data_IF_981119037960
#
_entry.id   IF_981119037960
#
_cell.length_a   1.000
_cell.length_b   1.000
_cell.length_c   1.000
_cell.angle_alpha   90.00
_cell.angle_beta   90.00
_cell.angle_gamma   90.00
#
_symmetry.space_group_name_H-M   'P 1'
#
loop_
_entity.id
_entity.type
_entity.pdbx_description
1 polymer ?
#
# COMPACT_ATOMS: atom_id res chain seq x y z
N UNK A 1 -3.78 -43.08 -22.06
CA UNK A 1 -4.58 -42.48 -20.82
C UNK A 1 -4.34 -40.79 -20.51
N UNK A 2 -5.03 -40.27 -20.75
CA UNK A 2 -4.92 -38.53 -20.70
C UNK A 2 -4.87 -38.45 -18.91
N UNK A 3 -3.84 -37.98 -18.64
CA UNK A 3 -4.38 -37.29 -16.95
C UNK A 3 -4.87 -35.89 -17.00
N UNK A 4 -6.08 -36.19 -16.71
CA UNK A 4 -6.57 -34.79 -16.67
C UNK A 4 -5.58 -33.80 -15.47
N UNK A 5 -5.15 -32.45 -15.81
CA UNK A 5 -4.75 -31.67 -15.12
C UNK A 5 -5.48 -30.90 -14.37
N UNK A 6 -6.33 -31.43 -13.19
CA UNK A 6 -6.60 -30.30 -12.38
C UNK A 6 -5.83 -29.82 -11.92
N UNK A 7 -5.99 -28.15 -12.38
CA UNK A 7 -5.49 -27.22 -11.73
C UNK A 7 -6.11 -26.88 -10.38
N UNK A 8 -5.39 -26.67 -9.41
CA UNK A 8 -5.46 -26.57 -7.49
C UNK A 8 -6.12 -25.55 -8.18
N UNK A 9 -7.43 -25.64 -7.32
CA UNK A 9 -8.36 -24.70 -7.55
C UNK A 9 -8.01 -23.39 -6.66
N UNK A 10 -7.59 -22.73 -7.41
CA UNK A 10 -7.48 -21.15 -6.49
C UNK A 10 -8.56 -20.66 -5.80
N UNK A 11 -8.55 -20.32 -4.71
CA UNK A 11 -9.27 -19.95 -3.90
C UNK A 11 -9.69 -18.69 -4.10
N UNK A 12 -10.60 -17.93 -4.21
CA UNK A 12 -10.81 -16.31 -4.40
C UNK A 12 -11.11 -16.10 -2.97
N UNK A 13 -10.32 -14.82 -2.24
CA UNK A 13 -11.14 -14.21 -1.19
C UNK A 13 -12.06 -13.12 -1.97
N UNK A 14 -12.82 -12.56 -1.57
CA UNK A 14 -13.74 -11.49 -1.78
C UNK A 14 -13.40 -10.20 -0.65
N UNK A 15 -12.38 -9.86 -0.26
CA UNK A 15 -12.51 -8.69 0.69
C UNK A 15 -13.08 -7.53 0.35
N UNK A 16 -13.64 -6.97 -1.27
CA UNK A 16 -14.54 -5.93 -1.37
C UNK A 16 -16.34 -6.34 -0.72
N UNK A 17 -16.53 -7.90 -0.35
CA UNK A 17 -17.58 -8.22 0.13
C UNK A 17 -17.58 -7.68 1.72
N UNK A 18 -18.79 -6.59 2.26
CA UNK A 18 -18.76 -6.46 3.20
C UNK A 18 -18.73 -7.26 4.39
N UNK A 19 -19.46 -8.69 4.08
CA UNK A 19 -19.12 -9.70 5.31
C UNK A 19 -17.78 -9.89 5.69
N UNK A 20 -17.07 -10.10 4.21
CA UNK A 20 -15.50 -10.83 4.47
C UNK A 20 -15.17 -9.74 4.98
N UNK A 21 -14.84 -8.74 4.50
CA UNK A 21 -14.29 -7.35 4.76
C UNK A 21 -14.28 -6.83 6.33
N UNK A 22 -15.31 -7.15 6.65
CA UNK A 22 -15.58 -7.27 8.40
C UNK A 22 -15.29 -8.14 9.07
N UNK A 23 -15.05 -9.71 8.69
CA UNK A 23 -14.52 -10.78 9.47
C UNK A 23 -12.89 -10.31 9.14
N UNK A 24 -12.33 -9.82 8.11
CA UNK A 24 -11.13 -9.81 8.06
C UNK A 24 -10.26 -8.72 9.03
N UNK A 25 -11.28 -7.72 9.10
CA UNK A 25 -10.98 -7.07 10.48
C UNK A 25 -10.92 -7.29 11.65
N UNK A 26 -11.96 -8.53 12.12
CA UNK A 26 -11.49 -9.10 13.34
C UNK A 26 -10.40 -9.84 13.33
N UNK A 27 -9.47 -9.83 12.61
CA UNK A 27 -8.06 -10.42 12.59
C UNK A 27 -7.21 -9.24 12.45
N UNK A 28 -7.61 -8.52 12.45
CA UNK A 28 -6.41 -7.24 12.43
C UNK A 28 -5.88 -6.70 14.10
N UNK A 29 -5.23 -6.93 14.25
CA UNK A 29 -4.84 -6.89 15.68
C UNK A 29 -3.82 -6.03 15.91
N UNK A 30 -2.94 -5.65 15.48
CA UNK A 30 -1.68 -4.06 15.12
C UNK A 30 -2.23 -2.72 14.52
N UNK A 31 -1.47 -1.93 15.10
CA UNK A 31 -2.11 -0.89 14.66
C UNK A 31 -2.11 -0.70 12.93
N UNK A 32 -0.65 -0.91 12.57
CA UNK A 32 -0.58 -0.90 10.74
C UNK A 32 -1.58 -1.88 10.26
N UNK A 33 -1.99 -3.15 10.68
CA UNK A 33 -2.89 -3.97 9.95
C UNK A 33 -4.34 -3.17 10.11
N UNK A 34 -4.92 -2.61 10.82
CA UNK A 34 -6.02 -1.77 10.98
C UNK A 34 -6.28 -0.24 10.26
N UNK A 35 -4.60 0.47 10.36
CA UNK A 35 -4.56 0.94 9.22
C UNK A 35 -5.11 0.39 7.62
N UNK A 36 -4.00 -0.21 7.32
CA UNK A 36 -4.15 -0.66 5.93
C UNK A 36 -5.98 -1.54 5.64
N UNK A 37 -6.44 -2.00 6.91
CA UNK A 37 -8.04 -2.48 6.51
C UNK A 37 -8.41 -1.69 6.28
N UNK A 38 -8.69 0.14 6.95
CA UNK A 38 -9.91 0.48 6.53
C UNK A 38 -9.22 1.40 5.28
N UNK A 39 -8.36 0.52 4.29
CA UNK A 39 -8.07 1.33 3.16
C UNK A 39 -9.23 0.54 2.13
N UNK A 40 -9.29 0.84 1.30
CA UNK A 40 -10.15 0.11 -0.23
C UNK A 40 -9.64 -1.08 -0.64
N UNK A 41 -10.60 -2.03 -0.75
CA UNK A 41 -9.75 -3.66 -1.14
C UNK A 41 -10.47 -3.92 -2.27
N UNK A 42 -9.91 -4.43 -3.45
CA UNK A 42 -10.37 -5.72 -4.55
C UNK A 42 -9.65 -6.87 -3.89
N UNK A 43 -10.85 -7.63 -4.88
CA UNK A 43 -10.74 -8.78 -4.38
C UNK A 43 -9.45 -9.82 -5.04
N UNK A 44 -8.88 -10.89 -4.21
CA UNK A 44 -7.36 -11.44 -4.36
C UNK A 44 -7.60 -12.95 -4.61
N UNK A 45 -6.76 -13.39 -5.44
CA UNK A 45 -6.49 -14.98 -5.52
C UNK A 45 -5.49 -15.78 -5.02
N UNK A 46 -5.47 -16.86 -4.26
CA UNK A 46 -4.66 -17.60 -3.45
C UNK A 46 -4.65 -19.02 -4.36
N UNK A 47 -3.39 -18.88 -4.64
CA UNK A 47 -2.48 -20.28 -5.65
C UNK A 47 -2.26 -21.53 -4.32
N UNK A 48 -2.92 -22.36 -4.99
CA UNK A 48 -2.95 -23.53 -4.27
C UNK A 48 -3.66 -23.48 -2.48
N UNK A 49 -3.51 -25.07 -2.31
CA UNK A 49 -4.20 -25.19 -0.88
C UNK A 49 -3.98 -24.38 0.30
N UNK A 50 -4.83 -23.62 1.01
CA UNK A 50 -4.37 -23.12 2.83
C UNK A 50 -5.64 -23.82 3.16
N UNK A 51 -5.26 -23.38 4.63
CA UNK A 51 -6.21 -23.64 5.81
C UNK A 51 -6.81 -22.51 6.87
N UNK A 52 -8.28 -22.22 6.53
CA UNK A 52 -8.38 -20.94 7.64
C UNK A 52 -8.41 -20.62 8.51
N UNK A 53 -8.02 -21.78 9.42
CA UNK A 53 -7.78 -21.81 10.52
C UNK A 53 -6.29 -21.16 10.75
N UNK A 54 -5.27 -21.63 9.95
CA UNK A 54 -4.06 -20.97 9.94
C UNK A 54 -4.26 -19.42 9.34
N UNK A 55 -4.75 -18.94 8.86
CA UNK A 55 -5.37 -17.65 8.35
C UNK A 55 -5.33 -17.14 9.65
N UNK A 56 -6.17 -17.76 10.52
CA UNK A 56 -6.73 -16.87 12.00
C UNK A 56 -5.25 -16.65 12.94
N UNK A 57 -4.28 -17.90 13.16
CA UNK A 57 -3.89 -18.05 13.55
C UNK A 57 -2.40 -17.37 13.30
N UNK A 58 -2.15 -17.07 12.36
CA UNK A 58 -1.16 -16.57 11.73
C UNK A 58 -0.78 -15.02 11.22
N UNK A 59 -0.12 -14.26 11.87
CA UNK A 59 -0.30 -12.64 11.96
C UNK A 59 0.33 -12.29 10.53
N UNK A 60 1.09 -13.26 9.41
CA UNK A 60 1.99 -13.35 8.19
C UNK A 60 0.84 -13.01 7.32
N UNK A 61 -0.13 -14.45 7.69
CA UNK A 61 -1.27 -14.37 6.61
C UNK A 61 -2.29 -13.39 6.14
N UNK A 62 -2.48 -12.79 7.74
CA UNK A 62 -3.47 -11.71 7.62
C UNK A 62 -2.70 -10.62 7.02
N UNK A 63 -1.62 -10.39 7.40
CA UNK A 63 -0.69 -9.43 6.25
C UNK A 63 -0.49 -9.66 5.12
N UNK A 64 -0.22 -10.61 4.62
CA UNK A 64 -0.42 -11.31 3.42
C UNK A 64 -1.38 -10.74 2.40
N UNK A 65 -2.55 -11.30 3.10
CA UNK A 65 -3.91 -10.56 1.92
C UNK A 65 -4.52 -9.51 2.18
N UNK A 66 -4.20 -8.95 3.46
CA UNK A 66 -4.15 -7.33 3.52
C UNK A 66 -3.22 -6.50 2.38
N UNK A 67 -2.05 -7.08 2.52
CA UNK A 67 -0.83 -6.19 1.28
C UNK A 67 -1.95 -6.72 0.09
N UNK A 68 -1.91 -8.07 -0.51
CA UNK A 68 -2.49 -8.17 -1.80
C UNK A 68 -3.83 -7.36 -1.86
N UNK A 69 -4.69 -7.03 -0.99
CA UNK A 69 -6.16 -6.82 -1.21
C UNK A 69 -5.98 -5.40 -1.58
N UNK A 70 -5.03 -3.97 -0.54
CA UNK A 70 -4.86 -3.12 -0.84
C UNK A 70 -4.21 -2.46 -1.32
N UNK A 71 -2.62 -3.52 -1.95
CA UNK A 71 -1.86 -2.98 -2.45
C UNK A 71 -1.44 -2.75 -3.64
N UNK A 72 -0.97 -1.85 -4.18
CA UNK A 72 -0.29 -1.34 -5.43
C UNK A 72 0.21 -2.15 -6.55
N UNK A 73 0.05 -2.85 -7.74
CA UNK A 73 0.93 -3.65 -8.47
C UNK A 73 2.42 -2.77 -8.34
N UNK A 74 3.45 -3.90 -7.83
CA UNK A 74 4.74 -3.85 -8.10
C UNK A 74 5.68 -3.92 -9.48
N UNK A 75 5.71 -2.72 -10.00
CA UNK A 75 7.03 -3.18 -11.43
C UNK A 75 7.88 -2.29 -11.26
N UNK A 76 9.04 -2.98 -11.01
CA UNK A 76 8.70 -4.48 -11.66
C UNK A 76 8.55 -5.36 -10.23
N UNK A 77 7.96 -6.71 -10.61
CA UNK A 77 7.53 -7.79 -9.55
C UNK A 77 9.37 -7.89 -9.10
N UNK A 78 9.19 -8.63 -7.57
CA UNK A 78 10.14 -9.04 -6.55
C UNK A 78 10.62 -10.17 -7.05
N UNK A 79 12.44 -10.66 -6.89
CA UNK A 79 12.77 -11.35 -7.56
C UNK A 79 12.09 -12.78 -7.11
N UNK A 80 11.34 -13.53 -6.44
CA UNK A 80 10.42 -14.25 -6.05
C UNK A 80 9.49 -14.26 -7.07
N UNK A 81 8.32 -12.68 -7.03
CA UNK A 81 6.97 -13.47 -7.58
C UNK A 81 7.56 -13.40 -9.33
N UNK A 82 8.77 -12.93 -9.72
CA UNK A 82 9.10 -13.09 -11.12
C UNK A 82 9.36 -14.26 -11.69
N UNK A 83 9.81 -15.44 -10.34
CA UNK A 83 9.90 -17.06 -10.48
C UNK A 83 8.60 -17.38 -10.26
N UNK A 84 7.69 -16.77 -10.34
CA UNK A 84 6.72 -17.93 -9.68
C UNK A 84 6.42 -18.38 -8.35
N UNK A 85 7.04 -17.71 -7.79
CA UNK A 85 7.41 -18.41 -6.23
C UNK A 85 6.42 -17.47 -5.35
N UNK A 86 5.49 -16.95 -6.23
CA UNK A 86 4.52 -16.02 -5.28
C UNK A 86 3.13 -17.19 -4.43
N UNK A 87 2.30 -17.01 -3.49
CA UNK A 87 1.64 -17.12 -2.79
C UNK A 87 -0.22 -16.99 -3.53
N UNK A 88 0.17 -15.22 -4.02
CA UNK A 88 -0.92 -14.49 -4.91
C UNK A 88 -0.36 -14.78 -6.50
N UNK A 89 -1.72 -14.38 -6.96
CA UNK A 89 -1.21 -14.55 -8.87
C UNK A 89 -0.78 -13.09 -9.32
N UNK A 90 -0.60 -11.77 -8.05
CA UNK A 90 0.30 -10.41 -8.39
C UNK A 90 1.33 -10.30 -7.49
N UNK A 91 2.04 -9.42 -8.06
CA UNK A 91 3.52 -8.73 -6.92
C UNK A 91 2.61 -7.78 -6.59
N UNK A 92 1.68 -7.67 -5.07
CA UNK A 92 1.53 -6.50 -4.73
C UNK A 92 2.01 -6.07 -3.66
N UNK A 93 1.99 -4.72 -3.45
CA UNK A 93 3.13 -4.30 -1.96
C UNK A 93 2.25 -2.94 -1.90
N UNK A 94 2.83 -2.72 -0.41
CA UNK A 94 2.06 -1.53 0.20
C UNK A 94 3.54 -0.27 0.76
N UNK A 95 3.53 0.75 0.13
CA UNK A 95 4.83 1.48 0.63
C UNK A 95 4.33 1.93 1.85
N UNK A 96 5.87 1.96 2.50
CA UNK A 96 5.86 2.02 4.05
C UNK A 96 4.72 1.57 5.37
N UNK A 97 4.67 0.56 4.40
CA UNK A 97 4.15 -0.55 5.86
C UNK A 97 4.88 -2.08 5.58
N UNK A 98 5.22 -2.56 6.61
CA UNK A 98 6.00 -3.70 6.37
C UNK A 98 7.42 -3.68 5.58
N UNK A 99 7.98 -2.63 5.92
CA UNK A 99 9.26 -2.17 5.08
C UNK A 99 8.56 -2.28 3.31
N UNK A 100 8.22 -2.12 2.94
CA UNK A 100 7.90 -2.38 1.49
C UNK A 100 7.93 -3.96 1.02
N UNK A 101 7.80 -4.55 1.86
CA UNK A 101 7.71 -6.16 1.39
C UNK A 101 6.51 -6.78 0.64
N UNK A 102 6.63 -7.23 -0.49
CA UNK A 102 5.20 -7.83 -0.96
C UNK A 102 4.28 -8.83 -0.37
N UNK A 103 3.22 -8.87 -0.64
CA UNK A 103 2.11 -9.48 -0.08
C UNK A 103 2.62 -11.02 0.13
N UNK A 104 3.11 -11.76 -0.98
CA UNK A 104 3.59 -13.26 -1.20
C UNK A 104 4.82 -13.35 -0.42
N UNK A 105 5.71 -12.39 0.02
CA UNK A 105 6.81 -12.33 0.88
C UNK A 105 6.71 -12.79 2.32
N UNK A 106 5.61 -11.55 2.27
CA UNK A 106 5.20 -11.03 3.76
C UNK A 106 4.37 -12.70 4.33
N UNK A 107 3.53 -13.26 3.42
CA UNK A 107 2.74 -14.57 3.96
C UNK A 107 4.05 -15.55 4.61
N UNK A 108 4.66 -15.84 3.55
CA UNK A 108 6.18 -16.95 3.69
C UNK A 108 6.44 -16.29 5.38
N UNK A 109 6.30 -15.34 5.72
CA UNK A 109 7.37 -14.69 6.61
C UNK A 109 8.72 -14.82 6.11
N UNK A 110 8.97 -14.14 4.81
CA UNK A 110 10.18 -13.95 4.27
C UNK A 110 10.29 -12.24 3.57
N UNK A 111 9.81 -11.47 4.61
CA UNK A 111 9.86 -10.04 4.33
C UNK A 111 11.29 -9.14 3.76
N UNK A 112 12.07 -9.87 5.05
CA UNK A 112 13.64 -9.67 4.86
C UNK A 112 14.48 -9.70 4.11
N UNK A 113 14.29 -11.12 2.89
CA UNK A 113 14.63 -11.59 1.42
C UNK A 113 13.47 -11.04 0.40
N UNK A 114 13.02 -10.11 0.19
CA UNK A 114 12.05 -9.40 -1.09
C UNK A 114 12.40 -8.30 -1.03
N UNK A 115 12.77 -8.36 -2.30
CA UNK A 115 13.60 -7.37 -3.30
C UNK A 115 13.28 -6.25 -3.24
N UNK A 116 11.95 -6.37 -2.98
CA UNK A 116 11.33 -5.02 -2.60
C UNK A 116 11.29 -3.76 -1.68
N UNK A 117 11.79 -4.66 -0.41
CA UNK A 117 11.90 -4.17 0.59
C UNK A 117 12.72 -2.59 0.82
N UNK A 118 12.44 -1.17 1.29
CA UNK A 118 13.06 -0.66 1.61
C UNK A 118 12.53 0.18 3.15
N UNK A 119 13.91 0.63 3.45
CA UNK A 119 14.05 0.48 5.47
C UNK A 119 13.28 1.87 5.12
N UNK A 120 13.35 2.94 4.83
CA UNK A 120 12.89 4.71 4.83
C UNK A 120 11.82 4.48 3.57
N UNK A 121 10.78 3.87 3.52
CA UNK A 121 10.27 4.40 2.69
C UNK A 121 8.95 5.20 3.36
N UNK A 122 8.79 6.15 2.95
CA UNK A 122 7.06 7.19 3.62
C UNK A 122 6.14 6.26 3.52
N UNK A 123 5.34 6.10 4.18
CA UNK A 123 3.40 5.81 4.36
C UNK A 123 2.84 6.58 3.20
N UNK A 124 2.29 5.50 2.11
CA UNK A 124 1.58 6.02 0.95
C UNK A 124 0.06 6.30 1.94
N UNK A 125 -0.06 7.45 1.18
CA UNK A 125 -1.72 7.80 1.79
C UNK A 125 -2.99 6.49 0.93
N UNK A 126 -3.37 5.71 1.68
CA UNK A 126 -4.19 5.06 0.94
C UNK A 126 -5.82 5.23 0.63
N UNK A 127 -5.99 6.64 0.51
CA UNK A 127 -7.02 6.91 0.68
C UNK A 127 -7.87 7.12 -0.91
N UNK A 128 -6.94 7.01 -2.13
CA UNK A 128 -7.64 7.55 -3.27
C UNK A 128 -7.15 6.29 -4.05
N UNK A 129 -7.73 5.52 -4.28
CA UNK A 129 -7.63 4.34 -5.49
C UNK A 129 -8.96 5.19 -6.71
N UNK A 130 -7.41 5.61 -7.59
CA UNK A 130 -7.33 5.83 -9.04
C UNK A 130 -6.45 5.79 -9.78
N UNK A 131 -5.55 5.23 -11.00
CA UNK A 131 -4.75 4.81 -11.50
C UNK A 131 -4.13 6.42 -12.37
N UNK A 132 -3.17 6.61 -11.96
CA UNK A 132 -2.32 7.02 -13.12
C UNK A 132 -0.80 6.76 -13.08
N UNK A 133 -0.19 6.02 -14.61
CA UNK A 133 0.67 6.01 -15.20
C UNK A 133 2.04 6.74 -14.52
N UNK A 134 3.11 6.07 -13.82
CA UNK A 134 4.78 6.85 -14.50
C UNK A 134 4.77 8.25 -13.42
N UNK A 135 6.19 8.19 -13.31
CA UNK A 135 7.14 9.05 -12.20
C UNK A 135 6.70 10.44 -12.50
N UNK A 136 6.14 11.26 -11.50
CA UNK A 136 6.40 13.09 -11.45
C UNK A 136 7.04 12.78 -10.42
N UNK A 137 8.79 13.07 -10.72
CA UNK A 137 9.33 13.38 -9.50
C UNK A 137 8.58 15.21 -9.57
N UNK A 138 8.06 15.48 -8.46
CA UNK A 138 7.79 16.83 -8.38
C UNK A 138 9.16 17.57 -7.50
N UNK A 139 9.99 18.23 -8.57
CA UNK A 139 10.98 19.02 -7.60
C UNK A 139 10.12 20.10 -7.05
N UNK A 140 11.15 20.23 -5.52
CA UNK A 140 10.93 20.89 -4.43
C UNK A 140 11.39 22.53 -5.22
N UNK A 141 10.21 23.06 -5.47
CA UNK A 141 10.91 24.54 -5.81
C UNK A 141 10.54 25.20 -4.56
N UNK A 142 11.92 25.63 -4.10
CA UNK A 142 12.33 26.52 -3.58
C UNK A 142 12.06 27.81 -4.21
N UNK A 143 11.09 28.36 -3.54
CA UNK A 143 10.47 29.67 -3.42
C UNK A 143 11.79 30.63 -2.59
N UNK A 144 12.71 31.24 -2.69
CA UNK A 144 13.64 32.41 -2.22
C UNK A 144 13.84 33.24 -3.20
N UNK A 145 13.84 34.35 -3.50
CA UNK A 145 14.24 35.44 -3.85
C UNK A 145 12.82 36.49 -3.66
N UNK A 146 13.24 37.45 -2.81
CA UNK A 146 13.78 38.86 -2.72
C UNK A 146 13.31 39.93 -3.25
N UNK A 147 13.28 41.04 -1.48
CA UNK A 147 13.14 42.56 -2.13
C UNK A 147 13.00 43.25 -3.35
N UNK A 148 12.15 44.17 -3.21
CA UNK A 148 12.82 45.60 -3.95
C UNK A 148 11.85 47.08 -3.04
N UNK A 149 12.22 47.61 -2.60
CA UNK A 149 11.62 49.00 -1.86
C UNK A 149 11.12 49.81 -3.47
N UNK A 150 10.18 50.80 -3.19
CA UNK A 150 9.72 52.09 -3.42
C UNK A 150 9.07 52.60 -3.16
N UNK A 151 9.32 53.15 -1.58
CA UNK A 151 9.16 55.12 -1.77
C UNK A 151 7.39 55.84 -2.45
N UNK A 152 6.83 56.56 -1.19
CA UNK A 152 6.08 57.15 -1.60
C UNK A 152 5.78 57.99 -0.53
N UNK A 153 5.80 59.28 -0.75
CA UNK A 153 5.66 60.72 0.09
C UNK A 153 4.93 61.31 0.18
N UNK A 154 4.79 61.91 1.61
CA UNK A 154 4.18 63.25 1.87
C UNK A 154 2.21 63.72 2.00
N UNK A 155 1.76 64.13 2.49
CA UNK A 155 1.94 65.60 2.88
C UNK A 155 1.18 65.60 4.72
N UNK A 156 1.95 66.49 5.00
CA UNK A 156 1.47 67.21 6.56
C UNK A 156 0.20 68.32 6.09
N UNK A 157 -0.88 68.07 7.08
CA UNK A 157 -1.05 69.72 7.59
C UNK A 157 -2.56 69.06 8.94
N UNK A 158 -2.38 70.54 9.56
CA UNK A 158 -2.83 70.14 10.98
C UNK A 158 -4.00 70.86 11.58
N UNK A 159 -4.49 70.50 12.76
CA UNK A 159 -6.13 71.15 13.10
C UNK A 159 -5.67 70.82 14.82
N UNK A 160 -6.02 72.31 15.58
CA UNK A 160 -5.90 72.25 16.75
C UNK A 160 -7.10 72.11 17.73
N UNK A 161 -6.73 72.25 18.92
CA UNK A 161 -8.32 72.84 19.85
C UNK A 161 -8.77 71.42 21.01
N UNK A 162 -8.43 71.80 22.11
CA UNK A 162 -8.67 72.77 22.92
C UNK A 162 -8.21 72.90 24.43
#
# INVERSE_FOLDING_TARGET
>A
MSKALTTPAALTIHPSDPTVNVFLGTLCVTVEQREVHASIAHDIEIIGSYDADKIRTRPSYVCGILIQSRGDLAFPPCNKCQNNGGKFGECRRIAGYWKGACGSCRWKDHSAQCSLVRENEAKKDLSLGTDIIGPSRVEEVDEDEDEDDEFGSSYEHPIEID
#
